data_IF_937153237841
#
_entry.id   IF_937153237841
#
_cell.length_a   1.000
_cell.length_b   1.000
_cell.length_c   1.000
_cell.angle_alpha   90.00
_cell.angle_beta   90.00
_cell.angle_gamma   90.00
#
_symmetry.space_group_name_H-M   'P 1'
#
loop_
_entity.id
_entity.type
_entity.pdbx_description
1 polymer ?
#
# COMPACT_ATOMS: atom_id res chain seq x y z
N UNK A 1 -1.35 20.97 -9.47
CA UNK A 1 -1.63 21.88 -8.28
C UNK A 1 -0.62 20.67 -6.95
N UNK A 2 0.36 21.45 -6.98
CA UNK A 2 1.17 20.37 -6.78
C UNK A 2 1.54 20.83 -5.27
N UNK A 3 2.09 20.16 -4.39
CA UNK A 3 2.65 20.66 -2.37
C UNK A 3 3.79 20.33 -2.45
N UNK A 4 4.57 21.38 -1.70
CA UNK A 4 5.70 20.95 -1.05
C UNK A 4 5.77 21.16 0.51
N UNK A 5 6.73 19.97 0.73
CA UNK A 5 7.29 19.86 1.94
C UNK A 5 8.03 20.66 2.56
N UNK A 6 7.82 21.94 3.50
CA UNK A 6 8.59 22.80 4.12
C UNK A 6 8.88 22.18 5.46
N UNK A 7 9.82 22.45 5.71
CA UNK A 7 10.67 22.33 7.32
C UNK A 7 9.85 23.60 8.32
N UNK A 8 9.01 22.57 9.27
CA UNK A 8 8.79 23.84 10.36
C UNK A 8 9.98 25.22 10.97
N UNK A 9 10.94 24.53 10.68
CA UNK A 9 12.15 25.48 11.29
C UNK A 9 12.88 25.82 9.87
N UNK A 10 12.69 26.15 9.07
CA UNK A 10 12.96 26.73 7.15
C UNK A 10 13.17 28.31 7.82
N UNK A 11 14.74 28.78 7.41
CA UNK A 11 15.09 29.76 7.62
C UNK A 11 14.19 30.78 6.33
N UNK A 12 13.67 31.85 7.14
CA UNK A 12 12.29 31.95 6.35
C UNK A 12 11.43 32.29 6.03
N UNK A 13 10.74 30.92 6.67
CA UNK A 13 9.68 30.15 6.55
C UNK A 13 9.29 29.36 4.93
N UNK A 14 8.14 29.49 4.99
CA UNK A 14 7.59 28.94 3.97
C UNK A 14 7.94 29.71 2.52
N UNK A 15 8.14 31.02 2.70
CA UNK A 15 8.01 32.06 1.66
C UNK A 15 9.79 32.24 1.71
N UNK A 16 10.15 31.92 2.29
CA UNK A 16 11.63 31.94 2.25
C UNK A 16 12.24 30.73 1.09
N UNK A 17 11.54 29.23 1.28
CA UNK A 17 11.57 28.00 0.87
C UNK A 17 10.94 28.71 -0.40
N UNK A 18 9.75 28.67 -0.86
CA UNK A 18 9.43 29.33 -1.86
C UNK A 18 9.91 30.10 -3.20
N UNK A 19 10.78 31.14 -2.32
CA UNK A 19 11.52 32.11 -3.63
C UNK A 19 13.16 31.33 -3.75
N UNK A 20 13.07 30.43 -2.94
CA UNK A 20 14.70 29.69 -3.09
C UNK A 20 14.51 28.14 -4.21
N UNK A 21 13.40 27.74 -3.86
CA UNK A 21 13.33 26.30 -4.79
C UNK A 21 12.54 26.88 -5.64
N UNK A 22 11.26 27.31 -5.41
CA UNK A 22 9.67 27.06 -6.51
C UNK A 22 10.14 28.26 -7.60
N UNK A 23 9.83 29.40 -7.17
CA UNK A 23 10.27 30.74 -8.57
C UNK A 23 10.97 30.82 -9.22
N UNK A 24 12.44 29.97 -9.09
CA UNK A 24 13.59 29.82 -10.17
C UNK A 24 12.98 29.03 -11.20
N UNK A 25 12.35 27.45 -11.14
CA UNK A 25 11.89 26.77 -12.01
C UNK A 25 9.86 27.17 -12.52
N UNK A 26 9.04 27.77 -11.68
CA UNK A 26 7.78 27.92 -11.98
C UNK A 26 7.93 29.47 -11.80
N UNK A 27 8.14 30.81 -12.10
CA UNK A 27 8.29 32.20 -12.00
C UNK A 27 6.56 32.63 -11.81
N UNK A 28 5.54 31.80 -12.23
CA UNK A 28 4.34 32.58 -11.86
C UNK A 28 3.67 31.92 -10.66
N UNK A 29 4.38 30.82 -10.56
CA UNK A 29 3.80 30.09 -9.10
C UNK A 29 3.39 31.57 -7.81
N UNK A 30 2.08 31.06 -7.13
CA UNK A 30 1.87 31.33 -6.11
C UNK A 30 1.36 30.43 -4.72
N UNK A 31 1.13 30.96 -4.06
CA UNK A 31 0.97 29.95 -2.43
C UNK A 31 -0.62 30.21 -1.82
N UNK A 32 -1.13 29.16 -2.27
CA UNK A 32 -2.82 29.09 -1.56
C UNK A 32 -2.85 28.89 -0.04
N UNK A 33 -2.72 30.43 0.67
CA UNK A 33 -2.66 30.25 2.36
C UNK A 33 -3.51 29.66 2.50
N UNK A 34 -4.66 29.45 2.44
CA UNK A 34 -6.13 28.40 2.98
C UNK A 34 -5.21 27.15 3.13
N UNK A 35 -4.73 26.38 1.99
CA UNK A 35 -3.88 25.32 2.20
C UNK A 35 -2.84 25.13 3.20
N UNK A 36 -2.08 25.77 3.23
CA UNK A 36 -0.95 25.60 4.32
C UNK A 36 -1.55 25.20 5.57
N UNK A 37 -0.77 24.10 5.82
CA UNK A 37 -1.26 22.97 6.58
C UNK A 37 0.14 22.65 7.94
N UNK A 38 0.12 22.52 9.33
CA UNK A 38 1.09 22.62 10.00
C UNK A 38 0.86 21.00 10.54
N UNK A 39 2.13 20.11 10.56
CA UNK A 39 1.81 18.97 10.78
C UNK A 39 3.07 18.29 10.84
N UNK A 40 2.54 16.82 11.29
CA UNK A 40 4.25 16.05 11.45
C UNK A 40 4.23 14.96 11.04
N UNK A 41 5.22 14.33 10.07
CA UNK A 41 4.92 12.85 9.75
C UNK A 41 5.62 11.94 10.67
N UNK A 42 5.03 11.10 11.05
CA UNK A 42 5.38 9.80 11.84
C UNK A 42 5.78 8.63 10.76
N UNK A 43 6.85 8.19 10.33
CA UNK A 43 7.41 6.93 10.05
C UNK A 43 6.67 5.83 10.70
N UNK A 44 5.85 5.38 10.52
CA UNK A 44 4.78 4.37 10.66
C UNK A 44 5.50 3.25 10.98
N UNK A 45 6.14 2.65 9.52
CA UNK A 45 7.08 1.53 9.60
C UNK A 45 8.28 1.32 10.33
N UNK A 46 8.58 2.76 10.57
CA UNK A 46 10.08 2.69 11.22
C UNK A 46 9.97 2.54 12.72
N UNK A 47 8.64 2.73 13.04
CA UNK A 47 8.39 2.92 14.59
C UNK A 47 7.39 1.82 15.24
N UNK A 48 6.30 1.22 14.13
CA UNK A 48 5.38 0.22 14.61
C UNK A 48 5.69 -0.99 13.71
N UNK A 49 6.60 -0.85 13.01
CA UNK A 49 6.98 -2.18 12.03
C UNK A 49 7.46 -3.64 12.43
N UNK A 50 6.60 -4.37 13.22
CA UNK A 50 6.94 -5.93 13.71
C UNK A 50 7.01 -7.08 12.82
N UNK A 51 8.12 -7.22 13.09
CA UNK A 51 8.61 -8.26 11.94
C UNK A 51 7.94 -9.15 12.04
N UNK A 52 7.32 -9.83 10.59
CA UNK A 52 5.96 -11.38 10.37
C UNK A 52 7.13 -11.94 9.94
N UNK A 53 7.62 -13.07 10.57
CA UNK A 53 7.99 -14.05 9.70
C UNK A 53 7.36 -14.99 9.14
N UNK A 54 8.07 -15.28 7.51
CA UNK A 54 7.07 -15.69 6.52
C UNK A 54 6.70 -17.80 6.67
N UNK A 55 5.64 -17.66 6.63
CA UNK A 55 5.32 -18.77 7.10
C UNK A 55 5.87 -20.23 6.98
N UNK A 56 6.12 -21.15 7.76
CA UNK A 56 6.72 -22.27 7.16
C UNK A 56 6.15 -23.36 5.87
N UNK A 57 7.95 -23.45 5.27
CA UNK A 57 7.34 -24.05 3.45
C UNK A 57 6.58 -25.43 3.68
N UNK A 58 6.48 -26.00 4.93
CA UNK A 58 6.10 -27.51 4.85
C UNK A 58 4.57 -27.12 5.22
N UNK A 59 4.19 -25.79 6.05
CA UNK A 59 2.80 -25.10 5.89
C UNK A 59 2.21 -25.16 4.47
N UNK A 60 2.70 -24.15 3.52
CA UNK A 60 2.46 -23.87 2.28
C UNK A 60 1.93 -25.67 1.79
N UNK A 61 2.76 -26.53 1.29
CA UNK A 61 2.98 -27.61 0.65
C UNK A 61 1.75 -28.17 1.54
N UNK A 62 1.37 -28.39 2.41
CA UNK A 62 0.74 -29.05 3.28
C UNK A 62 -1.19 -28.40 2.96
N UNK A 63 -1.38 -27.24 2.95
CA UNK A 63 -2.39 -26.18 2.16
C UNK A 63 -2.22 -26.59 0.59
N UNK A 64 -1.64 -26.40 0.31
CA UNK A 64 -1.67 -26.79 -1.80
C UNK A 64 -2.45 -28.46 -1.59
N UNK A 65 -2.02 -29.29 -0.91
CA UNK A 65 -2.35 -30.91 -0.95
C UNK A 65 -3.90 -30.84 -0.45
N UNK A 66 -4.06 -30.02 0.53
CA UNK A 66 -5.26 -29.83 1.24
C UNK A 66 -6.15 -29.54 -0.26
N UNK A 67 -5.85 -28.28 -1.09
CA UNK A 67 -6.52 -27.84 -2.03
C UNK A 67 -6.97 -29.01 -3.14
N UNK A 68 -5.72 -29.24 -3.42
CA UNK A 68 -5.57 -30.94 -4.30
C UNK A 68 -6.89 -31.99 -4.15
N UNK A 69 -6.52 -32.35 -2.85
CA UNK A 69 -7.74 -32.91 -2.74
C UNK A 69 -9.12 -32.55 -2.58
N UNK A 70 -9.94 -31.36 -1.89
CA UNK A 70 -10.31 -31.26 -1.99
C UNK A 70 -11.32 -30.97 -3.83
N UNK A 71 -10.54 -30.38 -4.28
CA UNK A 71 -10.38 -30.41 -5.89
C UNK A 71 -10.95 -31.67 -6.50
N UNK A 72 -10.23 -32.87 -6.32
CA UNK A 72 -10.51 -33.88 -7.10
C UNK A 72 -11.82 -34.42 -6.65
N UNK A 73 -11.89 -34.01 -5.26
CA UNK A 73 -13.37 -34.14 -4.25
C UNK A 73 -14.48 -33.85 -4.84
N UNK A 74 -14.49 -32.28 -5.46
CA UNK A 74 -15.31 -31.78 -5.95
C UNK A 74 -15.65 -32.55 -7.27
N UNK A 75 -14.40 -32.75 -8.27
CA UNK A 75 -14.87 -33.23 -9.49
C UNK A 75 -15.20 -35.18 -9.29
N UNK A 76 -14.74 -35.64 -8.60
CA UNK A 76 -15.70 -36.39 -8.26
C UNK A 76 -17.07 -36.81 -7.89
N UNK A 77 -18.12 -35.40 -7.67
CA UNK A 77 -19.00 -35.31 -7.44
C UNK A 77 -19.76 -34.85 -8.48
N UNK A 78 -19.12 -33.86 -9.19
CA UNK A 78 -19.84 -33.44 -10.72
C UNK A 78 -19.97 -35.01 -11.37
N UNK A 79 -19.04 -35.51 -11.61
CA UNK A 79 -19.07 -36.97 -12.67
C UNK A 79 -20.14 -37.51 -11.82
N UNK A 80 -20.08 -38.04 -10.98
CA UNK A 80 -20.82 -39.13 -10.21
C UNK A 80 -22.26 -38.38 -10.19
N UNK A 81 -22.63 -37.21 -10.58
CA UNK A 81 -23.56 -36.40 -10.67
C UNK A 81 -24.25 -36.69 -12.01
N UNK A 82 -23.24 -36.63 -12.94
CA UNK A 82 -23.74 -36.51 -14.25
C UNK A 82 -24.01 -38.07 -14.77
N UNK A 83 -23.47 -39.15 -14.24
CA UNK A 83 -23.62 -40.44 -14.58
C UNK A 83 -25.07 -40.40 -13.78
N UNK A 84 -25.71 -40.04 -12.47
CA UNK A 84 -26.59 -40.38 -12.49
C UNK A 84 -28.19 -40.20 -12.54
N UNK A 85 -27.48 -38.82 -13.56
CA UNK A 85 -28.92 -38.22 -14.31
C UNK A 85 -28.78 -38.39 -15.86
N UNK A 86 -27.87 -39.67 -16.26
CA UNK A 86 -28.17 -40.54 -17.39
C UNK A 86 -28.64 -41.97 -17.62
N UNK A 87 -29.49 -42.30 -16.14
CA UNK A 87 -30.05 -43.65 -15.70
C UNK A 87 -31.54 -43.03 -15.50
#
# INVERSE_FOLDING_TARGET
RDTEQVPLLEEGGITGFFRREVLPHVPDAWIDDSKTAIGYEIPFTRHFYQYQPLRPVESIIADIRALEAETDGLLGKITSALEGRSA
#
